data_IF_725200426481
#
_entry.id   IF_725200426481
#
_cell.length_a   1.000
_cell.length_b   1.000
_cell.length_c   1.000
_cell.angle_alpha   90.00
_cell.angle_beta   90.00
_cell.angle_gamma   90.00
#
_symmetry.space_group_name_H-M   'P 1'
#
loop_
_entity.id
_entity.type
_entity.pdbx_description
1 polymer ?
#
# COMPACT_ATOMS: atom_id res chain seq x y z
N UNK A 1 8.09 -6.81 12.38
CA UNK A 1 8.32 -5.90 13.29
C UNK A 1 8.00 -4.57 12.84
N UNK A 2 7.58 -3.75 14.13
CA UNK A 2 7.33 -2.55 14.03
C UNK A 2 8.41 -1.79 14.30
N UNK A 3 8.65 -0.31 13.37
CA UNK A 3 9.16 0.51 13.48
C UNK A 3 9.54 1.61 14.71
N UNK A 4 10.66 0.68 16.02
CA UNK A 4 11.01 1.76 16.83
C UNK A 4 11.39 3.44 16.68
N UNK A 5 11.72 3.53 15.75
CA UNK A 5 11.82 5.18 15.21
C UNK A 5 11.07 5.66 14.82
N UNK A 6 9.73 4.83 13.85
CA UNK A 6 8.54 5.48 13.53
C UNK A 6 7.75 5.97 14.87
N UNK A 7 8.24 4.54 15.27
CA UNK A 7 7.05 5.16 16.78
C UNK A 7 7.05 6.51 17.50
N UNK A 8 8.07 6.78 17.71
CA UNK A 8 8.77 8.00 18.55
C UNK A 8 8.56 8.96 17.62
N UNK A 9 8.29 9.48 16.70
CA UNK A 9 7.84 10.65 15.58
C UNK A 9 6.23 10.81 16.50
N UNK A 10 5.85 12.47 16.44
CA UNK A 10 4.57 12.78 17.08
C UNK A 10 3.92 12.19 16.70
N UNK A 11 2.58 11.81 16.79
CA UNK A 11 1.24 11.46 16.14
C UNK A 11 0.62 11.59 15.17
N UNK A 12 1.25 12.90 14.76
CA UNK A 12 0.34 13.74 13.74
C UNK A 12 1.29 13.02 12.64
N UNK A 13 2.55 12.96 12.63
CA UNK A 13 3.93 12.80 11.94
C UNK A 13 3.63 11.72 10.90
N UNK A 14 3.11 10.18 12.11
CA UNK A 14 3.03 8.84 12.28
C UNK A 14 1.36 8.84 11.30
N UNK A 15 0.08 9.65 11.81
CA UNK A 15 -0.82 9.50 10.81
C UNK A 15 -0.46 10.00 9.48
N UNK A 16 0.16 10.98 9.47
CA UNK A 16 0.59 11.39 8.22
C UNK A 16 1.12 10.98 7.08
N UNK A 17 1.71 9.86 7.84
CA UNK A 17 2.69 8.75 6.70
C UNK A 17 2.00 7.95 6.55
N UNK A 18 0.83 7.25 7.64
CA UNK A 18 0.55 5.89 7.34
C UNK A 18 -0.40 6.37 6.13
N UNK A 19 -1.42 7.28 6.23
CA UNK A 19 -2.57 7.55 5.60
C UNK A 19 -2.08 8.17 4.04
N UNK A 20 -0.77 8.93 3.86
CA UNK A 20 -0.24 9.15 2.38
C UNK A 20 0.27 7.29 1.78
N UNK A 21 0.42 6.87 2.39
CA UNK A 21 0.52 5.22 2.51
C UNK A 21 -0.54 4.57 2.22
N UNK A 22 -1.78 4.76 2.50
CA UNK A 22 -2.90 3.82 2.22
C UNK A 22 -3.44 4.87 0.76
N UNK A 23 -3.72 6.41 0.70
CA UNK A 23 -3.94 6.73 -0.50
C UNK A 23 -3.54 6.33 -1.65
N UNK A 24 -1.51 6.25 -1.23
CA UNK A 24 -1.11 5.83 -2.33
C UNK A 24 -1.51 4.09 -2.89
N UNK A 25 -2.11 3.68 -1.81
CA UNK A 25 -2.43 2.19 -2.40
C UNK A 25 -3.90 2.08 -2.83
N UNK A 26 -4.74 2.63 -2.54
CA UNK A 26 -5.63 3.52 -3.00
C UNK A 26 -5.80 3.90 -4.42
N UNK A 27 -5.38 5.05 -5.05
CA UNK A 27 -4.95 5.45 -5.62
C UNK A 27 -4.48 4.48 -6.79
N UNK A 28 -3.53 3.64 -6.47
CA UNK A 28 -2.82 2.79 -7.67
C UNK A 28 -4.33 1.53 -8.02
N UNK A 29 -4.89 0.97 -6.98
CA UNK A 29 -5.97 0.41 -7.16
C UNK A 29 -6.91 1.13 -8.21
N UNK A 30 -7.45 1.95 -7.98
CA UNK A 30 -8.78 2.62 -8.81
C UNK A 30 -7.88 2.91 -10.34
N UNK A 31 -6.95 3.61 -10.35
CA UNK A 31 -6.13 3.45 -11.45
C UNK A 31 -5.98 2.18 -12.16
N UNK A 32 -5.38 1.12 -11.60
CA UNK A 32 -5.95 -0.29 -12.52
C UNK A 32 -6.92 -0.70 -12.90
N UNK A 33 -7.89 -0.15 -11.81
CA UNK A 33 -9.74 -0.62 -11.97
C UNK A 33 -10.11 0.10 -13.33
N UNK A 34 -9.37 1.21 -13.32
CA UNK A 34 -10.05 2.51 -14.71
C UNK A 34 -9.34 1.43 -15.88
N UNK A 35 -8.23 1.52 -15.53
CA UNK A 35 -7.01 1.18 -17.02
C UNK A 35 -7.92 -0.41 -17.90
N UNK A 36 -8.01 -1.95 -16.32
CA UNK A 36 -8.46 -2.69 -16.35
C UNK A 36 -10.37 -2.53 -17.61
N UNK A 37 -10.87 -1.28 -17.03
CA UNK A 37 -12.15 -1.28 -17.76
C UNK A 37 -12.14 -0.46 -19.52
N UNK A 38 -11.05 0.49 -19.12
CA UNK A 38 -10.96 1.18 -20.53
C UNK A 38 -9.73 1.05 -22.02
N UNK A 39 -9.00 -0.60 -20.85
CA UNK A 39 -7.90 -0.64 -21.90
C UNK A 39 -6.64 0.51 -21.92
N UNK A 40 -6.48 1.93 -21.11
CA UNK A 40 -6.45 3.19 -21.37
C UNK A 40 -4.52 3.18 -20.98
N UNK A 41 -4.38 2.07 -20.38
CA UNK A 41 -2.91 1.65 -20.08
C UNK A 41 -1.86 0.16 -20.75
N UNK A 42 -0.44 0.46 -20.72
CA UNK A 42 -0.09 -0.50 -21.20
C UNK A 42 -0.07 -1.72 -19.78
N UNK A 43 0.51 -2.65 -20.49
CA UNK A 43 0.94 -4.26 -19.39
C UNK A 43 1.85 -2.97 -18.48
N UNK A 44 3.15 -2.72 -18.77
CA UNK A 44 3.97 -2.15 -18.32
C UNK A 44 3.51 -0.94 -17.14
N UNK A 45 3.00 -0.06 -17.23
CA UNK A 45 2.03 1.07 -16.66
C UNK A 45 1.40 0.46 -15.49
N UNK A 46 0.47 -0.86 -15.93
CA UNK A 46 0.21 -1.41 -15.11
C UNK A 46 0.91 -2.73 -13.75
N UNK A 47 1.91 -2.94 -14.86
CA UNK A 47 2.99 -3.29 -13.63
C UNK A 47 3.47 -2.55 -12.49
N UNK A 48 3.85 -1.36 -13.08
CA UNK A 48 4.36 -0.20 -12.23
C UNK A 48 3.06 0.13 -10.91
N UNK A 49 1.90 -0.03 -11.56
CA UNK A 49 0.75 0.42 -10.34
C UNK A 49 0.76 -1.00 -9.35
N UNK A 50 1.43 -1.53 -9.65
CA UNK A 50 1.26 -2.92 -8.58
C UNK A 50 2.40 -2.91 -7.85
N UNK A 51 3.67 -2.71 -8.57
CA UNK A 51 4.81 -2.46 -7.85
C UNK A 51 4.43 -1.54 -6.74
N UNK A 52 4.37 -0.26 -7.23
CA UNK A 52 3.90 1.13 -5.93
C UNK A 52 2.75 0.68 -4.72
N UNK A 53 1.66 -0.43 -5.24
CA UNK A 53 0.99 -1.01 -4.08
C UNK A 53 2.03 -1.94 -3.11
N UNK A 54 2.41 -3.35 -3.74
CA UNK A 54 3.29 -3.46 -3.16
C UNK A 54 4.62 -3.00 -2.33
N UNK A 55 4.75 -1.63 -2.62
CA UNK A 55 5.79 -1.11 -1.88
C UNK A 55 5.09 -0.35 -0.76
N UNK A 56 4.08 0.03 -1.27
CA UNK A 56 3.48 1.36 0.05
C UNK A 56 3.14 0.29 1.47
N UNK A 57 2.03 -0.75 0.45
CA UNK A 57 1.99 -1.69 1.57
C UNK A 57 3.05 -2.70 2.62
N UNK A 58 3.92 -2.89 2.00
CA UNK A 58 5.21 -3.19 2.72
C UNK A 58 5.92 -2.18 3.47
N UNK A 59 6.43 -0.80 3.32
CA UNK A 59 6.18 -0.03 4.30
C UNK A 59 5.36 0.28 5.20
N UNK A 60 4.01 0.19 4.81
CA UNK A 60 2.98 0.44 5.88
C UNK A 60 3.11 -0.62 7.12
N UNK A 61 3.17 -2.13 6.39
CA UNK A 61 3.36 -3.04 7.11
C UNK A 61 4.60 -2.77 8.37
N UNK A 62 5.93 -2.56 7.85
CA UNK A 62 6.62 -2.63 8.58
C UNK A 62 6.77 -1.48 9.94
N UNK A 63 6.69 -0.26 9.09
CA UNK A 63 6.20 0.82 10.54
C UNK A 63 5.01 0.74 11.76
N UNK A 64 3.83 -0.05 11.16
CA UNK A 64 2.63 -0.29 12.07
C UNK A 64 2.69 -1.57 12.74
N UNK A 65 3.27 -2.43 11.85
CA UNK A 65 3.35 -3.95 12.48
C UNK A 65 1.74 -4.38 12.06
N UNK A 66 0.77 -3.46 11.16
CA UNK A 66 -0.06 -4.53 10.62
C UNK A 66 0.08 -5.48 9.48
N UNK A 67 -0.64 -6.25 9.49
CA UNK A 67 -0.16 -7.26 8.32
C UNK A 67 -1.15 -6.36 7.04
N UNK A 68 0.12 -6.53 6.25
CA UNK A 68 -1.09 -6.33 4.76
C UNK A 68 -2.07 -6.94 4.64
N UNK A 69 -3.12 -6.29 4.05
CA UNK A 69 -4.56 -6.87 4.25
C UNK A 69 -4.41 -7.88 2.89
N UNK A 70 -3.24 -8.45 1.69
CA UNK A 70 -2.80 -8.91 0.93
C UNK A 70 -2.28 -10.52 1.72
N UNK A 71 -2.19 -10.10 2.43
CA UNK A 71 -1.63 -11.74 3.12
C UNK A 71 -2.51 -11.99 3.82
N UNK A 72 -3.49 -11.43 4.60
CA UNK A 72 -4.25 -11.90 5.24
C UNK A 72 -5.13 -13.24 4.71
N UNK A 73 -5.46 -13.29 3.49
CA UNK A 73 -6.47 -14.27 2.54
C UNK A 73 -5.87 -15.72 2.58
N UNK A 74 -3.96 -16.00 3.05
CA UNK A 74 -4.09 -17.58 2.70
C UNK A 74 -4.11 -18.29 3.98
N UNK A 75 -4.96 -17.36 5.32
CA UNK A 75 -5.31 -18.33 6.35
C UNK A 75 -6.37 -18.92 6.63
N UNK A 76 -7.10 -19.36 6.10
CA UNK A 76 -8.02 -20.82 6.17
C UNK A 76 -7.93 -22.11 6.30
N UNK A 77 -8.04 -22.94 7.32
CA UNK A 77 -7.47 -24.55 7.02
C UNK A 77 -8.32 -25.04 5.92
#
# INVERSE_FOLDING_TARGET
>A
MTSASFQRLPIEVQDIVTLGLEDEIQTAFELIGEAKKSGSLSVEEIRFLEGDILRASGLRARLTGEESPTLANKSKP
#
